data_IF_664704888939
#
_entry.id   IF_664704888939
#
_cell.length_a   1.000
_cell.length_b   1.000
_cell.length_c   1.000
_cell.angle_alpha   90.00
_cell.angle_beta   90.00
_cell.angle_gamma   90.00
#
_symmetry.space_group_name_H-M   'P 1'
#
loop_
_entity.id
_entity.type
_entity.pdbx_description
1 polymer ?
#
# COMPACT_ATOMS: atom_id res chain seq x y z
N UNK A 1 -46.68 -50.38 -3.14
CA UNK A 1 -46.88 -48.64 -3.40
C UNK A 1 -46.29 -47.96 -1.88
N UNK A 2 -45.06 -47.76 -1.61
CA UNK A 2 -44.17 -47.03 -0.55
C UNK A 2 -44.15 -45.47 -1.06
N UNK A 3 -45.39 -44.74 0.12
CA UNK A 3 -45.60 -43.56 0.12
C UNK A 3 -44.66 -42.78 0.30
N UNK A 4 -43.73 -42.20 0.10
CA UNK A 4 -42.65 -41.37 1.21
C UNK A 4 -43.57 -40.22 1.48
N UNK A 5 -43.51 -40.33 3.16
CA UNK A 5 -44.20 -39.34 3.80
C UNK A 5 -43.18 -37.96 3.31
N UNK A 6 -43.91 -37.13 3.06
CA UNK A 6 -43.40 -35.46 3.21
C UNK A 6 -43.37 -35.20 4.33
N UNK A 7 -42.43 -34.42 4.76
CA UNK A 7 -42.17 -33.99 6.17
C UNK A 7 -42.50 -32.46 5.83
N UNK A 8 -42.66 -31.45 6.43
CA UNK A 8 -42.90 -29.94 6.22
C UNK A 8 -42.51 -29.51 7.02
N UNK A 9 -41.29 -28.52 6.28
CA UNK A 9 -40.23 -28.07 7.29
C UNK A 9 -40.77 -26.92 8.19
N UNK A 10 -40.66 -27.36 9.71
CA UNK A 10 -40.40 -26.69 11.56
C UNK A 10 -40.46 -25.08 11.06
N UNK A 11 -40.88 -24.01 11.89
CA UNK A 11 -40.90 -22.21 11.51
C UNK A 11 -39.43 -22.36 12.23
N UNK A 12 -38.79 -23.42 13.41
CA UNK A 12 -37.28 -23.23 13.61
C UNK A 12 -36.33 -23.67 12.92
N UNK A 13 -36.79 -24.61 11.52
CA UNK A 13 -35.70 -24.76 10.13
C UNK A 13 -35.70 -23.49 10.09
N UNK A 14 -36.61 -22.56 9.72
CA UNK A 14 -36.82 -21.78 8.71
C UNK A 14 -35.80 -20.61 9.31
N UNK A 15 -36.24 -20.50 10.87
CA UNK A 15 -35.47 -19.54 11.25
C UNK A 15 -34.29 -19.47 11.45
N UNK A 16 -33.62 -20.74 11.69
CA UNK A 16 -32.11 -21.09 11.72
C UNK A 16 -31.46 -20.97 10.20
N UNK A 17 -32.15 -21.51 9.57
CA UNK A 17 -32.07 -21.24 7.72
C UNK A 17 -31.43 -19.88 7.22
N UNK A 18 -32.57 -18.87 7.95
CA UNK A 18 -32.56 -17.07 8.05
C UNK A 18 -31.18 -16.71 8.97
N UNK A 19 -31.22 -17.16 10.00
CA UNK A 19 -29.79 -16.77 10.93
C UNK A 19 -27.88 -17.63 9.72
N UNK A 20 -28.30 -18.24 9.49
CA UNK A 20 -27.05 -19.17 8.77
C UNK A 20 -26.69 -18.06 7.61
N UNK A 21 -28.12 -17.88 7.34
CA UNK A 21 -27.99 -17.37 5.46
C UNK A 21 -27.43 -15.74 6.33
N UNK A 22 -28.23 -14.97 6.98
CA UNK A 22 -27.59 -13.91 7.38
C UNK A 22 -26.46 -13.65 7.47
N UNK A 23 -26.12 -14.46 8.79
CA UNK A 23 -24.44 -14.26 9.00
C UNK A 23 -23.31 -14.27 8.19
N UNK A 24 -24.08 -15.73 6.88
CA UNK A 24 -22.73 -15.88 5.93
C UNK A 24 -23.19 -14.81 4.78
N UNK A 25 -23.67 -14.24 4.86
CA UNK A 25 -23.75 -13.23 3.90
C UNK A 25 -23.44 -11.93 4.68
N UNK A 26 -23.28 -11.62 5.94
CA UNK A 26 -22.67 -10.49 6.56
C UNK A 26 -20.82 -10.96 6.46
N UNK A 27 -20.54 -11.77 6.56
CA UNK A 27 -19.23 -12.38 6.41
C UNK A 27 -18.51 -12.04 5.06
N UNK A 28 -19.64 -12.15 4.28
CA UNK A 28 -19.42 -12.15 2.56
C UNK A 28 -18.77 -10.52 1.88
N UNK A 29 -19.99 -9.54 2.69
CA UNK A 29 -19.81 -8.51 2.75
C UNK A 29 -18.87 -7.56 3.16
N UNK A 30 -18.51 -8.40 4.76
CA UNK A 30 -17.10 -8.01 5.08
C UNK A 30 -15.58 -8.46 3.83
N UNK A 31 -15.76 -9.63 3.66
CA UNK A 31 -14.64 -10.02 3.21
C UNK A 31 -15.03 -9.17 1.40
N UNK A 32 -15.43 -8.52 1.03
CA UNK A 32 -15.87 -7.61 -0.20
C UNK A 32 -15.17 -6.36 0.58
N UNK A 33 -15.76 -5.87 1.39
CA UNK A 33 -14.99 -4.82 1.83
C UNK A 33 -13.40 -4.67 2.26
N UNK A 34 -12.62 -5.64 2.69
CA UNK A 34 -11.81 -5.82 3.24
C UNK A 34 -10.60 -6.00 1.63
N UNK A 35 -11.54 -6.55 0.53
CA UNK A 35 -10.75 -6.52 -0.33
C UNK A 35 -10.57 -5.42 -1.18
N UNK A 36 -11.65 -4.70 -1.10
CA UNK A 36 -11.42 -2.70 -1.85
C UNK A 36 -10.45 -2.17 -1.13
N UNK A 37 -10.78 -2.39 0.45
CA UNK A 37 -9.39 -1.65 1.17
C UNK A 37 -8.02 -2.55 1.03
N UNK A 38 -7.99 -3.34 0.98
CA UNK A 38 -6.37 -3.41 0.19
C UNK A 38 -5.82 -3.38 -1.34
N UNK A 39 -6.67 -3.26 -1.73
CA UNK A 39 -7.08 -2.91 -3.24
C UNK A 39 -6.47 -1.41 -3.60
N UNK A 40 -7.12 -0.39 -2.78
CA UNK A 40 -6.73 0.95 -2.73
C UNK A 40 -5.36 1.12 -1.98
N UNK A 41 -4.71 0.29 -1.13
CA UNK A 41 -4.09 0.47 -0.42
C UNK A 41 -2.64 0.13 -1.51
N UNK A 42 -2.61 -0.92 -2.12
CA UNK A 42 -2.24 -1.56 -2.81
C UNK A 42 -1.75 -0.30 -4.43
N UNK A 43 -2.71 0.31 -4.91
CA UNK A 43 -2.66 1.42 -5.35
C UNK A 43 -1.97 2.48 -4.96
N UNK A 44 -2.35 3.17 -3.89
CA UNK A 44 -1.15 3.83 -2.91
C UNK A 44 0.08 3.65 -2.91
N UNK A 45 -0.06 2.24 -2.50
CA UNK A 45 1.58 1.85 -3.00
C UNK A 45 2.20 1.93 -4.25
N UNK A 46 1.58 1.65 -4.88
CA UNK A 46 2.35 1.20 -6.80
C UNK A 46 2.18 3.08 -6.95
N UNK A 47 1.44 3.97 -6.47
CA UNK A 47 1.60 5.20 -7.10
C UNK A 47 3.56 5.89 -5.89
N UNK A 48 2.92 5.61 -5.07
CA UNK A 48 4.64 5.91 -3.87
C UNK A 48 5.41 5.13 -4.82
N UNK A 49 5.76 3.80 -4.61
CA UNK A 49 7.14 3.45 -6.03
C UNK A 49 7.38 4.28 -7.07
N UNK A 50 6.20 4.68 -8.09
CA UNK A 50 6.50 5.67 -9.37
C UNK A 50 7.35 6.52 -8.61
N UNK A 51 6.43 7.48 -7.81
CA UNK A 51 6.33 8.49 -7.37
C UNK A 51 8.66 8.81 -6.67
N UNK A 52 8.69 7.52 -6.12
CA UNK A 52 10.07 7.22 -5.72
C UNK A 52 10.76 6.96 -6.65
N UNK A 53 10.99 6.15 -7.39
CA UNK A 53 11.55 5.76 -9.25
C UNK A 53 12.01 7.31 -9.90
N UNK A 54 10.64 7.74 -10.42
CA UNK A 54 10.97 8.91 -10.44
C UNK A 54 12.01 9.80 -10.31
N UNK A 55 11.51 10.35 -8.48
CA UNK A 55 12.65 11.56 -7.88
C UNK A 55 14.27 10.71 -7.87
N UNK A 56 14.23 9.72 -7.82
CA UNK A 56 15.80 9.05 -7.76
C UNK A 56 16.40 9.32 -9.24
N UNK A 57 15.77 9.18 -10.40
CA UNK A 57 16.14 9.43 -11.65
C UNK A 57 16.02 10.76 -11.74
N UNK A 58 15.80 12.05 -11.00
CA UNK A 58 15.95 12.98 -11.03
C UNK A 58 16.96 13.58 -10.32
N UNK A 59 17.18 12.78 -9.13
CA UNK A 59 18.13 13.11 -8.45
C UNK A 59 19.74 13.11 -9.19
N UNK A 60 19.05 12.13 -9.76
CA UNK A 60 20.86 11.35 -10.60
C UNK A 60 21.05 12.48 -12.03
N UNK A 61 19.90 12.73 -12.80
CA UNK A 61 19.93 13.71 -13.22
C UNK A 61 20.45 15.06 -13.17
N UNK A 62 20.01 15.90 -11.87
CA UNK A 62 20.49 16.70 -11.61
C UNK A 62 22.06 17.09 -11.07
N UNK A 63 22.96 15.92 -10.59
CA UNK A 63 24.14 15.68 -10.33
C UNK A 63 24.19 16.29 -8.52
N UNK A 64 23.02 16.07 -8.13
CA UNK A 64 23.35 16.99 -6.59
C UNK A 64 23.63 16.03 -5.90
N UNK A 65 25.15 15.69 -5.10
CA UNK A 65 25.14 15.20 -4.28
C UNK A 65 24.54 15.30 -2.67
N UNK A 66 24.01 14.20 -2.67
CA UNK A 66 22.85 13.92 -1.64
C UNK A 66 23.69 13.81 -0.09
N UNK A 67 23.07 15.15 1.11
CA UNK A 67 23.24 15.07 2.09
C UNK A 67 23.14 14.02 3.16
N UNK A 68 24.16 13.45 4.34
CA UNK A 68 23.44 12.41 5.33
C UNK A 68 22.04 12.92 5.83
N UNK A 69 21.09 14.62 5.87
CA UNK A 69 20.58 15.41 6.31
C UNK A 69 19.10 14.91 5.70
N UNK A 70 18.00 14.46 6.05
CA UNK A 70 16.42 14.33 5.33
C UNK A 70 16.42 15.69 4.77
N UNK A 71 16.24 15.85 3.18
CA UNK A 71 15.79 16.77 2.29
C UNK A 71 14.31 16.33 2.38
N UNK A 72 13.24 17.20 2.49
CA UNK A 72 11.66 17.16 2.32
C UNK A 72 11.56 17.82 0.94
N UNK A 73 10.67 17.51 0.48
CA UNK A 73 9.78 18.05 -0.91
C UNK A 73 8.72 17.34 -1.12
N UNK A 74 7.43 18.10 -1.68
CA UNK A 74 6.41 17.56 -2.26
C UNK A 74 5.67 17.39 -3.55
N UNK A 75 5.40 16.55 -3.91
CA UNK A 75 4.82 16.58 -5.56
C UNK A 75 3.21 16.01 -5.31
N UNK A 76 2.79 16.85 -6.33
CA UNK A 76 1.38 16.49 -6.59
C UNK A 76 1.34 15.10 -8.00
N UNK A 77 0.59 14.21 -7.62
CA UNK A 77 0.70 12.83 -8.57
C UNK A 77 -0.98 12.14 -8.73
N UNK A 78 -1.65 12.11 -9.59
CA UNK A 78 -2.42 11.31 -9.33
C UNK A 78 -3.79 12.58 -8.91
N UNK A 79 -3.69 13.90 -8.80
CA UNK A 79 -4.37 14.79 -7.91
C UNK A 79 -4.41 14.26 -6.96
N UNK A 80 -2.98 14.14 -6.37
CA UNK A 80 -3.24 13.74 -4.24
C UNK A 80 -1.46 14.21 -4.04
N UNK A 81 -1.50 14.97 -3.32
CA UNK A 81 -0.53 15.40 -3.14
C UNK A 81 0.08 14.46 -2.42
N UNK A 82 1.91 14.09 -1.89
CA UNK A 82 2.81 13.40 -1.67
C UNK A 82 3.89 14.02 -0.96
N UNK A 83 4.94 13.51 0.28
CA UNK A 83 5.38 14.15 0.59
C UNK A 83 6.69 13.12 0.87
N UNK A 84 7.55 13.42 -0.21
CA UNK A 84 8.55 12.93 -0.51
C UNK A 84 10.05 13.12 0.33
N UNK A 85 10.42 12.33 1.06
CA UNK A 85 11.93 12.72 1.28
C UNK A 85 13.01 11.73 1.68
N UNK A 86 14.36 12.42 0.93
CA UNK A 86 15.75 11.44 0.74
C UNK A 86 16.65 11.85 1.72
N UNK A 87 17.13 11.29 1.78
CA UNK A 87 18.69 11.40 2.36
C UNK A 87 19.59 10.27 1.88
N UNK A 88 21.37 10.90 1.89
CA UNK A 88 22.60 10.49 1.93
C UNK A 88 22.33 8.59 2.72
N UNK A 89 23.26 7.74 2.72
CA UNK A 89 23.46 7.07 3.61
C UNK A 89 24.81 6.62 3.66
N UNK A 90 26.07 6.67 4.54
CA UNK A 90 27.31 6.21 4.27
C UNK A 90 27.12 4.99 3.84
N UNK A 91 28.21 4.07 2.87
CA UNK A 91 28.46 2.74 2.93
C UNK A 91 29.83 2.73 3.07
N UNK A 92 30.60 1.38 2.86
CA UNK A 92 31.32 0.61 3.68
C UNK A 92 32.30 0.97 2.87
N UNK A 93 32.51 1.36 1.53
CA UNK A 93 33.06 1.97 0.38
C UNK A 93 32.76 3.77 0.38
N UNK A 94 34.54 4.26 0.40
CA UNK A 94 33.77 5.71 0.16
C UNK A 94 33.94 6.23 -0.74
N UNK A 95 34.17 5.49 -1.86
CA UNK A 95 33.58 5.57 -3.11
C UNK A 95 32.17 5.70 -3.77
N UNK A 96 31.15 4.56 -2.86
CA UNK A 96 29.75 4.80 -2.85
C UNK A 96 28.95 5.56 -2.03
N UNK A 97 27.86 6.46 -2.26
CA UNK A 97 26.96 6.51 -1.04
C UNK A 97 25.75 5.61 -1.76
N UNK A 98 25.21 5.49 -0.18
CA UNK A 98 23.41 4.90 -1.01
C UNK A 98 22.44 6.18 -0.38
N UNK A 99 21.27 6.02 -1.54
CA UNK A 99 20.36 6.88 -1.14
C UNK A 99 19.11 6.28 -0.88
N UNK A 100 18.63 6.43 0.56
CA UNK A 100 17.21 6.34 0.79
C UNK A 100 16.20 7.37 0.30
N UNK A 101 14.96 7.35 -0.59
CA UNK A 101 13.99 7.99 -0.49
C UNK A 101 12.88 7.42 -0.26
N UNK A 102 12.44 8.17 0.47
CA UNK A 102 10.70 7.40 0.90
C UNK A 102 9.44 8.67 0.54
N UNK A 103 8.83 7.96 0.37
CA UNK A 103 7.41 8.92 -0.11
C UNK A 103 5.89 8.04 0.70
N UNK A 104 5.60 9.40 1.41
CA UNK A 104 4.27 8.76 2.32
C UNK A 104 3.10 9.67 1.95
N UNK A 105 1.59 9.64 1.82
CA UNK A 105 0.93 10.32 1.86
C UNK A 105 0.78 11.69 3.35
N UNK A 106 1.29 11.38 4.20
CA UNK A 106 0.65 12.55 5.55
C UNK A 106 2.67 13.25 5.80
N UNK A 107 2.97 13.91 5.90
CA UNK A 107 4.12 14.66 6.21
C UNK A 107 4.90 14.10 7.56
N UNK A 108 3.78 13.15 8.32
CA UNK A 108 4.26 12.72 9.65
C UNK A 108 3.85 11.22 9.83
N UNK A 109 3.47 10.67 8.57
CA UNK A 109 3.12 9.36 8.00
C UNK A 109 3.78 8.17 7.80
N UNK A 110 3.71 7.22 7.81
CA UNK A 110 4.54 5.73 7.54
C UNK A 110 4.53 5.88 6.19
N UNK A 111 6.15 5.57 5.90
CA UNK A 111 6.15 5.24 4.27
C UNK A 111 5.48 4.51 3.71
N UNK A 112 5.11 4.90 2.33
CA UNK A 112 4.02 3.83 1.50
C UNK A 112 5.00 3.03 0.60
N UNK A 113 6.46 3.79 0.40
CA UNK A 113 7.48 3.27 -0.31
C UNK A 113 8.58 3.85 -0.34
N UNK A 114 9.82 2.76 0.18
CA UNK A 114 11.17 2.97 0.29
C UNK A 114 11.74 2.52 -0.39
N UNK A 115 12.94 3.01 -1.22
CA UNK A 115 14.02 2.88 -2.30
C UNK A 115 15.32 3.34 -1.82
N UNK A 116 16.36 2.46 -2.22
CA UNK A 116 17.79 2.49 -2.04
C UNK A 116 18.31 2.89 -3.61
N UNK A 117 19.33 3.67 -3.93
CA UNK A 117 19.66 3.22 -4.96
C UNK A 117 21.33 3.61 -4.34
N UNK A 118 22.30 3.38 -5.19
CA UNK A 118 24.15 3.59 -4.80
C UNK A 118 24.45 4.29 -5.87
N UNK A 119 24.82 5.69 -5.93
CA UNK A 119 25.78 6.56 -6.83
C UNK A 119 27.12 6.49 -6.30
N UNK A 120 27.85 6.71 -7.35
CA UNK A 120 29.54 6.51 -7.17
C UNK A 120 30.07 7.82 -7.15
N UNK A 121 30.89 8.39 -6.05
CA UNK A 121 31.62 9.65 -6.56
C UNK A 121 32.62 9.66 -7.78
N UNK A 122 32.01 10.18 -9.00
CA UNK A 122 33.35 10.87 -9.40
C UNK A 122 34.12 11.72 -9.43
#
# INVERSE_FOLDING_TARGET
MSRHKVCGMTLLEVMLALVILATAGLAVMQASSNALNNQAHLEDKSMAMWIASNGLVQLKLEKIWPTSTWKNSEVTFADKQWFVRYKAVGTGDSQFIAVDMQVRKDEKGVALATLRTYIAKH
#
